data_IF_075708750391
#
_entry.id   IF_075708750391
#
_cell.length_a   1.000
_cell.length_b   1.000
_cell.length_c   1.000
_cell.angle_alpha   90.00
_cell.angle_beta   90.00
_cell.angle_gamma   90.00
#
_symmetry.space_group_name_H-M   'P 1'
#
loop_
_entity.id
_entity.type
_entity.pdbx_description
1 polymer ?
#
# COMPACT_ATOMS: atom_id res chain seq x y z
N UNK A 1 36.81 9.57 31.70
CA UNK A 1 37.08 9.56 30.45
C UNK A 1 35.77 9.23 29.52
N UNK A 2 34.91 10.09 28.87
CA UNK A 2 34.30 9.30 27.83
C UNK A 2 34.88 9.05 26.57
N UNK A 3 34.86 7.92 26.04
CA UNK A 3 35.53 6.82 24.85
C UNK A 3 35.27 7.67 23.83
N UNK A 4 36.00 8.20 22.36
CA UNK A 4 35.28 9.23 21.48
C UNK A 4 35.11 7.63 20.39
N UNK A 5 33.63 8.04 20.06
CA UNK A 5 33.07 6.85 19.21
C UNK A 5 33.75 6.95 17.96
N UNK A 6 34.62 6.14 17.64
CA UNK A 6 34.90 5.66 16.33
C UNK A 6 34.01 5.86 14.81
N UNK A 7 34.26 6.60 14.06
CA UNK A 7 34.05 6.91 12.72
C UNK A 7 32.95 5.50 12.26
N UNK A 8 32.88 4.66 12.48
CA UNK A 8 32.41 3.33 11.73
C UNK A 8 31.24 3.30 12.16
N UNK A 9 30.55 4.06 13.05
CA UNK A 9 28.83 4.61 13.34
C UNK A 9 28.19 5.38 12.11
N UNK A 10 29.04 6.04 11.33
CA UNK A 10 28.56 6.85 10.41
C UNK A 10 27.91 6.44 9.43
N UNK A 11 27.85 4.82 8.76
CA UNK A 11 27.22 4.18 7.52
C UNK A 11 25.51 3.48 8.19
N UNK A 12 25.02 3.55 9.74
CA UNK A 12 23.69 3.51 10.05
C UNK A 12 22.87 4.71 9.41
N UNK A 13 22.67 5.26 8.49
CA UNK A 13 21.77 6.50 8.32
C UNK A 13 20.38 5.88 8.63
N UNK A 14 20.26 7.12 9.51
CA UNK A 14 18.35 7.40 9.80
C UNK A 14 17.76 6.99 9.00
N UNK A 15 16.81 6.22 9.09
CA UNK A 15 16.00 5.82 7.97
C UNK A 15 14.62 6.55 8.16
N UNK A 16 14.72 7.70 7.57
CA UNK A 16 13.27 9.03 7.78
C UNK A 16 12.00 8.18 7.65
N UNK A 17 10.90 9.11 8.75
CA UNK A 17 9.65 7.98 8.28
C UNK A 17 9.22 8.37 7.11
N UNK A 18 9.62 9.29 6.22
CA UNK A 18 9.33 9.39 4.41
C UNK A 18 9.98 8.59 3.68
N UNK A 19 11.16 7.89 4.46
CA UNK A 19 11.73 6.91 3.21
C UNK A 19 10.86 5.70 3.60
N UNK A 20 10.82 5.27 4.77
CA UNK A 20 9.48 4.33 4.91
C UNK A 20 8.77 3.81 4.07
N UNK A 21 7.83 4.94 4.05
CA UNK A 21 6.44 5.05 3.73
C UNK A 21 6.76 5.32 2.28
N UNK A 22 7.97 6.05 1.46
CA UNK A 22 7.85 5.59 -0.11
C UNK A 22 8.48 4.40 -0.17
N UNK A 23 8.83 3.43 0.29
CA UNK A 23 9.17 2.50 0.01
C UNK A 23 8.35 1.23 0.30
N UNK A 24 7.35 1.32 1.05
CA UNK A 24 6.37 0.96 0.93
C UNK A 24 5.27 1.00 0.33
N UNK A 25 5.34 2.37 -0.39
CA UNK A 25 4.48 2.49 -1.52
C UNK A 25 4.68 2.22 -3.28
N UNK A 26 6.06 2.20 -2.87
CA UNK A 26 7.02 1.52 -4.06
C UNK A 26 6.61 -0.54 -3.94
N UNK A 27 6.28 -0.81 -2.84
CA UNK A 27 6.45 -2.33 -2.91
C UNK A 27 4.97 -2.59 -3.21
N UNK A 28 3.87 -2.02 -3.21
CA UNK A 28 2.48 -1.82 -2.89
C UNK A 28 2.75 -1.73 -4.57
N UNK A 29 3.08 -0.66 -5.51
CA UNK A 29 3.05 -0.55 -6.69
C UNK A 29 3.74 -1.64 -7.83
N UNK A 30 4.52 -2.12 -7.10
CA UNK A 30 5.05 -3.84 -7.93
C UNK A 30 4.40 -4.78 -7.39
N UNK A 31 3.91 -5.01 -6.35
CA UNK A 31 3.02 -6.02 -6.02
C UNK A 31 1.97 -6.26 -7.07
N UNK A 32 0.85 -4.45 -7.14
CA UNK A 32 -0.36 -4.59 -7.85
C UNK A 32 -0.13 -5.09 -9.40
N UNK A 33 1.23 -4.30 -9.97
CA UNK A 33 1.29 -5.20 -11.09
C UNK A 33 1.98 -6.17 -11.57
N UNK A 34 1.82 -7.13 -10.90
CA UNK A 34 2.35 -8.81 -10.96
C UNK A 34 0.77 -9.50 -10.45
N UNK A 35 0.14 -9.14 -9.61
CA UNK A 35 -1.13 -9.91 -9.61
C UNK A 35 -1.71 -10.03 -10.87
N UNK A 36 -2.62 -10.02 -11.89
CA UNK A 36 -2.45 -9.82 -13.23
C UNK A 36 -1.52 -10.86 -14.35
N UNK A 37 -0.43 -10.25 -13.97
CA UNK A 37 0.98 -10.79 -15.17
C UNK A 37 1.41 -11.77 -15.01
N UNK A 38 1.17 -12.53 -14.16
CA UNK A 38 1.69 -14.32 -13.43
C UNK A 38 1.06 -14.88 -14.47
N UNK A 39 1.73 -15.71 -15.28
CA UNK A 39 1.12 -16.77 -16.15
C UNK A 39 0.64 -18.05 -15.02
N UNK A 40 1.18 -18.26 -14.02
CA UNK A 40 1.17 -19.39 -12.87
C UNK A 40 0.08 -19.54 -12.51
N UNK A 41 -0.67 -20.85 -12.01
CA UNK A 41 -2.12 -20.96 -11.57
C UNK A 41 -2.31 -20.32 -9.93
N UNK A 42 -0.88 -20.08 -9.41
CA UNK A 42 -1.84 -19.95 -7.74
C UNK A 42 -0.55 -18.93 -7.70
N UNK A 43 0.43 -18.03 -7.99
CA UNK A 43 1.34 -17.55 -7.72
C UNK A 43 0.52 -15.77 -7.69
N UNK A 44 -0.46 -15.49 -8.54
CA UNK A 44 -1.36 -14.39 -8.61
C UNK A 44 -2.54 -14.39 -7.12
N UNK A 45 -2.85 -15.39 -6.86
CA UNK A 45 -3.04 -15.20 -5.25
C UNK A 45 -2.52 -15.11 -4.15
N UNK A 46 -1.08 -15.57 -4.29
CA UNK A 46 -0.03 -15.01 -3.28
C UNK A 46 0.32 -13.43 -3.61
N UNK A 47 0.25 -13.01 -4.79
CA UNK A 47 0.68 -11.90 -4.69
C UNK A 47 -0.70 -10.96 -4.82
N UNK A 48 -1.70 -10.96 -4.83
CA UNK A 48 -3.31 -10.94 -3.83
C UNK A 48 -2.98 -10.35 -2.59
N UNK A 49 -2.28 -11.53 -1.64
CA UNK A 49 -2.63 -11.46 -0.45
C UNK A 49 -1.31 -10.85 -0.01
N UNK A 50 -0.39 -10.88 -0.44
CA UNK A 50 1.04 -9.64 -0.22
C UNK A 50 0.54 -8.45 -0.51
N UNK A 51 -0.10 -8.03 -1.68
CA UNK A 51 -0.47 -6.52 -1.66
C UNK A 51 -1.66 -5.99 -0.88
N UNK A 52 -2.54 -7.20 -0.28
CA UNK A 52 -3.20 -6.52 1.05
C UNK A 52 -2.20 -6.43 1.92
N UNK A 53 -1.69 -7.24 2.22
CA UNK A 53 -0.78 -6.94 3.87
C UNK A 53 0.11 -5.84 3.64
N UNK A 54 0.46 -5.40 2.69
CA UNK A 54 1.35 -4.79 2.19
C UNK A 54 0.42 -3.19 2.05
N UNK A 55 -0.45 -3.25 1.50
CA UNK A 55 -1.62 -2.01 2.08
C UNK A 55 -2.00 -1.95 3.51
N UNK A 56 -2.15 -3.10 4.36
CA UNK A 56 -2.14 -2.53 5.81
C UNK A 56 -1.59 -2.10 6.57
N UNK A 57 0.04 -2.53 6.26
CA UNK A 57 1.23 -2.42 6.96
C UNK A 57 1.12 -0.57 6.33
N UNK A 58 0.93 0.06 5.09
CA UNK A 58 0.94 1.32 4.85
C UNK A 58 -0.33 2.15 5.98
N UNK A 59 -1.41 1.13 5.58
CA UNK A 59 -2.00 1.94 6.69
C UNK A 59 -1.62 2.27 8.27
N UNK A 60 -1.09 1.14 9.14
CA UNK A 60 -0.50 1.48 10.40
C UNK A 60 0.91 1.87 10.79
N UNK A 61 1.31 2.29 9.62
CA UNK A 61 2.37 2.96 9.09
C UNK A 61 2.28 4.61 9.36
N UNK A 62 0.65 5.29 8.83
CA UNK A 62 0.08 6.52 8.88
C UNK A 62 -1.45 6.14 10.02
N UNK A 63 -1.15 5.34 10.58
CA UNK A 63 -1.81 5.33 11.96
C UNK A 63 -1.98 6.91 12.51
N UNK A 64 -0.99 7.82 12.97
CA UNK A 64 -1.02 8.81 13.51
C UNK A 64 -2.10 10.03 12.71
N UNK A 65 -2.13 10.01 11.32
CA UNK A 65 -2.87 10.31 9.75
C UNK A 65 -4.09 10.15 9.83
N UNK A 66 -4.52 9.39 10.25
CA UNK A 66 -6.06 8.29 9.83
C UNK A 66 -6.99 8.90 10.75
N UNK A 67 -7.99 9.66 10.69
CA UNK A 67 -8.92 9.89 11.22
C UNK A 67 -9.94 8.86 11.49
N UNK A 68 -10.57 9.31 12.28
CA UNK A 68 -12.08 8.02 12.80
C UNK A 68 -13.08 8.27 11.34
N UNK A 69 -12.94 9.09 10.61
CA UNK A 69 -14.02 8.86 9.51
C UNK A 69 -13.32 8.07 8.63
N UNK A 70 -11.61 7.67 8.52
CA UNK A 70 -10.80 6.62 7.48
C UNK A 70 -11.59 5.50 8.14
N UNK A 71 -11.15 5.14 9.32
CA UNK A 71 -12.08 3.85 9.71
C UNK A 71 -13.48 3.63 9.99
N UNK A 72 -14.27 4.58 9.91
CA UNK A 72 -15.45 3.76 9.78
C UNK A 72 -15.47 3.80 7.73
N UNK A 73 -15.10 4.32 7.43
CA UNK A 73 -15.15 4.16 5.95
C UNK A 73 -14.33 2.62 5.74
N UNK A 74 -13.57 2.45 5.92
CA UNK A 74 -12.89 0.87 5.51
C UNK A 74 -13.75 0.07 6.42
N UNK A 75 -14.26 0.13 7.76
CA UNK A 75 -15.42 -0.72 8.09
C UNK A 75 -15.99 -1.15 7.26
N UNK A 76 -16.55 -0.25 7.10
CA UNK A 76 -18.28 -0.25 5.86
C UNK A 76 -17.72 -0.73 4.68
N UNK A 77 -16.20 -0.68 3.98
CA UNK A 77 -15.86 -1.06 2.78
C UNK A 77 -15.53 -3.32 3.40
N UNK A 78 -14.99 -3.38 4.84
CA UNK A 78 -15.31 -4.66 5.02
C UNK A 78 -15.87 -5.29 5.51
N UNK A 79 -17.26 -4.48 5.78
CA UNK A 79 -18.69 -5.22 5.79
C UNK A 79 -19.51 -5.76 4.61
N UNK A 80 -19.47 -4.89 3.50
CA UNK A 80 -19.79 -5.14 1.89
C UNK A 80 -18.61 -6.32 1.58
N UNK A 81 -17.58 -6.50 1.88
CA UNK A 81 -17.40 -8.07 1.23
C UNK A 81 -17.34 -9.09 1.97
N UNK A 82 -17.54 -8.95 3.62
CA UNK A 82 -18.17 -10.00 3.93
C UNK A 82 -19.41 -10.21 3.75
N UNK A 83 -20.76 -9.39 3.94
CA UNK A 83 -21.82 -9.49 3.13
C UNK A 83 -21.71 -9.93 1.79
N UNK A 84 -20.79 -9.83 0.99
CA UNK A 84 -20.64 -10.73 -0.39
C UNK A 84 -20.52 -11.92 -0.18
N UNK A 85 -19.32 -12.15 0.45
CA UNK A 85 -18.66 -13.77 1.05
C UNK A 85 -19.74 -14.63 1.38
N UNK A 86 -20.78 -13.72 2.40
CA UNK A 86 -21.70 -14.94 3.08
C UNK A 86 -22.81 -15.00 2.26
N UNK A 87 -23.21 -13.90 1.52
CA UNK A 87 -24.53 -14.54 0.14
C UNK A 87 -23.85 -15.64 -0.46
N UNK A 88 -22.36 -15.77 -0.81
CA UNK A 88 -21.83 -17.07 -1.62
C UNK A 88 -21.87 -18.21 -1.27
N UNK A 89 -21.89 -18.17 0.15
CA UNK A 89 -21.78 -19.70 1.07
C UNK A 89 -23.10 -20.38 1.20
N UNK A 90 -24.10 -19.24 1.21
CA UNK A 90 -25.70 -19.48 1.42
C UNK A 90 -25.98 -20.31 0.24
N UNK A 91 -25.05 -19.85 -0.65
CA UNK A 91 -25.63 -20.40 -1.99
C UNK A 91 -25.28 -21.69 -2.78
N UNK A 92 -23.73 -21.55 -2.84
CA UNK A 92 -22.55 -22.58 -3.64
C UNK A 92 -22.75 -23.91 -2.73
N UNK A 93 -22.57 -24.88 -4.08
CA UNK A 93 -22.11 -26.13 -3.79
C UNK A 93 -21.05 -26.28 -3.88
N UNK A 94 -20.33 -27.45 -3.54
CA UNK A 94 -19.05 -28.05 -3.24
C UNK A 94 -18.79 -28.06 -4.68
N UNK A 95 -18.99 -28.17 -5.80
CA UNK A 95 -19.08 -28.00 -7.47
C UNK A 95 -18.25 -26.86 -7.56
N UNK A 96 -18.52 -25.31 -6.92
CA UNK A 96 -17.72 -24.48 -7.22
C UNK A 96 -16.76 -23.56 -6.43
N UNK A 97 -15.84 -25.12 -5.57
CA UNK A 97 -15.65 -24.14 -4.65
C UNK A 97 -14.12 -23.50 -5.54
N UNK A 98 -13.31 -23.89 -6.66
CA UNK A 98 -12.17 -23.23 -7.27
C UNK A 98 -12.41 -21.91 -7.70
N UNK A 99 -13.85 -21.43 -8.31
CA UNK A 99 -14.25 -20.11 -8.48
C UNK A 99 -15.27 -19.82 -7.87
N UNK A 100 -15.35 -19.87 -6.11
CA UNK A 100 -15.60 -19.32 -5.09
C UNK A 100 -14.53 -18.59 -4.84
N UNK A 101 -12.67 -19.50 -4.87
CA UNK A 101 -11.74 -19.54 -4.21
C UNK A 101 -11.29 -17.67 -5.07
N UNK A 102 -11.45 -17.88 -6.33
CA UNK A 102 -11.13 -17.02 -7.27
C UNK A 102 -11.63 -15.50 -7.17
N UNK A 103 -13.44 -15.86 -6.67
CA UNK A 103 -13.73 -14.42 -6.36
C UNK A 103 -13.33 -13.94 -5.11
N UNK A 104 -13.19 -14.87 -3.99
CA UNK A 104 -12.32 -14.58 -3.01
C UNK A 104 -11.29 -13.96 -2.29
N UNK A 105 -10.19 -14.19 -3.20
CA UNK A 105 -9.29 -12.91 -4.08
C UNK A 105 -9.47 -12.41 -5.04
N UNK A 106 -10.29 -12.00 -5.56
CA UNK A 106 -10.96 -10.94 -6.38
C UNK A 106 -11.57 -9.88 -5.00
N UNK A 107 -12.78 -10.86 -4.44
CA UNK A 107 -12.94 -9.22 -3.19
C UNK A 107 -11.70 -8.92 -2.61
N UNK A 108 -10.30 -9.32 -1.82
CA UNK A 108 -9.41 -9.18 -1.37
C UNK A 108 -8.95 -8.07 -1.91
N UNK A 109 -9.06 -8.18 -3.33
CA UNK A 109 -8.02 -6.75 -4.16
C UNK A 109 -8.87 -5.93 -4.47
N UNK A 110 -10.58 -6.18 -4.72
CA UNK A 110 -11.26 -5.04 -4.60
C UNK A 110 -11.36 -3.84 -2.94
N UNK A 111 -11.37 -4.77 -2.09
CA UNK A 111 -11.19 -4.35 -0.63
C UNK A 111 -9.70 -3.68 -0.74
N UNK A 112 -8.80 -4.05 -1.08
CA UNK A 112 -7.32 -3.59 -0.73
C UNK A 112 -7.48 -2.34 -1.76
N UNK A 113 -7.64 -2.46 -2.78
CA UNK A 113 -8.21 -1.05 -3.70
C UNK A 113 -8.62 0.48 -3.00
N UNK A 114 -9.88 -0.59 -2.68
CA UNK A 114 -10.30 1.10 -1.65
C UNK A 114 -9.76 1.40 -0.53
N UNK A 115 -9.34 0.48 0.37
CA UNK A 115 -8.27 1.36 1.38
C UNK A 115 -7.12 2.41 0.75
N UNK A 116 -6.54 1.85 0.09
CA UNK A 116 -5.14 2.77 -0.91
C UNK A 116 -5.81 3.91 -1.24
N UNK A 117 -7.14 3.72 -2.18
CA UNK A 117 -7.44 4.88 -2.19
C UNK A 117 -8.13 5.95 -1.12
N UNK A 118 -8.22 5.44 0.07
CA UNK A 118 -9.28 5.96 1.09
C UNK A 118 -7.54 6.71 1.61
N UNK A 119 -6.62 5.77 1.93
CA UNK A 119 -5.65 6.44 2.60
C UNK A 119 -4.65 7.66 0.81
N UNK A 120 -4.18 7.22 0.10
CA UNK A 120 -4.16 8.64 -0.77
C UNK A 120 -5.12 9.60 -0.78
N UNK A 121 -6.02 9.31 -0.93
CA UNK A 121 -7.34 10.60 -0.42
C UNK A 121 -6.89 11.59 1.00
N UNK A 122 -6.66 10.56 2.03
CA UNK A 122 -6.08 11.33 3.49
C UNK A 122 -4.54 12.42 3.06
N UNK A 123 -3.96 11.41 2.50
CA UNK A 123 -2.37 11.78 2.51
C UNK A 123 -2.59 13.46 1.45
N UNK A 124 -3.15 13.04 0.51
CA UNK A 124 -3.28 14.31 -0.67
C UNK A 124 -3.89 15.76 -0.15
N UNK A 125 -5.44 15.14 1.41
CA UNK A 125 -5.52 16.50 2.17
C UNK A 125 -4.41 17.01 3.31
N UNK A 126 -3.77 15.99 3.22
CA UNK A 126 -2.54 16.29 4.67
C UNK A 126 -1.48 17.06 3.42
N UNK A 127 -1.29 17.02 2.55
CA UNK A 127 -0.35 17.88 1.32
C UNK A 127 0.79 16.99 1.73
N UNK A 128 0.77 15.59 1.87
CA UNK A 128 1.84 14.61 2.22
C UNK A 128 1.96 13.95 0.81
N UNK A 129 0.99 13.72 -0.21
CA UNK A 129 1.27 13.85 -1.62
C UNK A 129 2.36 14.74 -2.15
N UNK A 130 3.14 14.61 -2.38
CA UNK A 130 3.52 15.81 -3.61
C UNK A 130 2.86 15.82 -5.06
N UNK A 131 1.91 16.75 -5.07
CA UNK A 131 1.23 17.17 -6.33
C UNK A 131 2.03 16.73 -7.91
N UNK A 132 1.64 16.19 -8.96
CA UNK A 132 2.16 15.81 -9.75
C UNK A 132 3.21 17.01 -10.64
N UNK A 133 2.90 18.17 -10.26
CA UNK A 133 3.66 19.28 -10.55
C UNK A 133 5.06 19.55 -9.98
N UNK A 134 4.81 19.54 -8.57
CA UNK A 134 6.26 19.57 -7.73
C UNK A 134 7.38 18.71 -8.08
N UNK A 135 6.80 17.46 -8.90
CA UNK A 135 8.04 16.13 -9.05
C UNK A 135 8.95 17.19 -10.60
N UNK A 136 8.63 18.21 -11.27
CA UNK A 136 8.94 19.00 -11.93
C UNK A 136 10.08 20.11 -12.15
N UNK A 137 9.38 20.65 -10.59
CA UNK A 137 10.47 21.56 -10.32
C UNK A 137 11.29 21.24 -9.45
N UNK A 138 11.40 19.86 -8.87
CA UNK A 138 12.48 19.87 -8.14
C UNK A 138 13.95 19.23 -9.02
N UNK A 139 13.31 18.91 -10.63
CA UNK A 139 14.61 18.58 -11.13
C UNK A 139 15.10 19.65 -12.67
N UNK A 140 14.43 21.36 -11.62
CA UNK A 140 15.64 22.09 -12.39
C UNK A 140 15.84 23.13 -11.46
N UNK A 141 16.05 22.73 -10.36
CA UNK A 141 17.05 24.23 -9.31
C UNK A 141 18.37 23.28 -9.26
N UNK A 142 18.44 22.11 -9.76
CA UNK A 142 19.58 21.75 -9.30
C UNK A 142 20.37 21.81 -10.68
N UNK A 143 20.50 21.88 -11.85
CA UNK A 143 21.07 22.11 -12.72
C UNK A 143 21.59 23.25 -13.58
N UNK A 144 21.12 24.75 -12.77
CA UNK A 144 22.01 25.87 -12.58
C UNK A 144 23.22 26.24 -12.28
N UNK A 145 23.82 25.46 -11.59
CA UNK A 145 25.09 25.88 -10.58
C UNK A 145 26.14 25.69 -11.11
N UNK A 146 26.98 25.13 -12.39
CA UNK A 146 27.91 25.14 -13.13
C UNK A 146 27.74 25.64 -14.17
N UNK A 147 28.15 27.08 -13.67
CA UNK A 147 28.86 28.01 -14.85
C UNK A 147 29.70 29.16 -13.84
N UNK A 148 30.72 28.68 -13.08
CA UNK A 148 31.62 29.59 -12.86
C UNK A 148 32.93 29.01 -13.78
#
# INVERSE_FOLDING_TARGET
GKMPRKDEDKFYGRVDFEQVIYLQILKIGNLSSRIFNTPETDEWQKNALNYYYAVRMLEALLYPYLDKKYYEAVEKIERKAKEKYEKRQDGGSEEYATENLYLDVKDTIEVTNEIIRLISERMKKLGLLIPKQTWFEYGKVDVDAEHI
#
